data_IF_605816916178
#
_entry.id   IF_605816916178
#
_cell.length_a   1.000
_cell.length_b   1.000
_cell.length_c   1.000
_cell.angle_alpha   90.00
_cell.angle_beta   90.00
_cell.angle_gamma   90.00
#
_symmetry.space_group_name_H-M   'P 1'
#
loop_
_entity.id
_entity.type
_entity.pdbx_description
1 polymer ?
#
# COMPACT_ATOMS: atom_id res chain seq x y z
N UNK A 1 -11.14 15.63 -25.77
CA UNK A 1 -11.57 14.55 -24.58
C UNK A 1 -10.58 14.67 -23.46
N UNK A 2 -12.08 14.89 -22.03
CA UNK A 2 -11.41 15.65 -21.34
C UNK A 2 -11.13 14.47 -20.43
N UNK A 3 -9.70 14.78 -20.02
CA UNK A 3 -8.59 14.35 -19.10
C UNK A 3 -8.72 14.59 -17.88
N UNK A 4 -9.68 15.68 -17.21
CA UNK A 4 -10.68 16.11 -16.12
C UNK A 4 -11.40 15.47 -16.18
N UNK A 5 -12.12 14.55 -16.71
CA UNK A 5 -13.02 13.78 -16.30
C UNK A 5 -12.68 12.32 -15.69
N UNK A 6 -11.47 11.67 -16.58
CA UNK A 6 -10.91 10.48 -16.66
C UNK A 6 -10.83 10.71 -14.66
N UNK A 7 -9.67 11.64 -14.69
CA UNK A 7 -9.05 11.41 -13.03
C UNK A 7 -10.36 11.84 -11.79
N UNK A 8 -11.36 12.53 -12.30
CA UNK A 8 -12.37 12.64 -11.42
C UNK A 8 -12.88 11.66 -10.66
N UNK A 9 -13.06 10.45 -12.11
CA UNK A 9 -13.44 9.14 -11.94
C UNK A 9 -12.48 8.21 -11.15
N UNK A 10 -11.20 8.16 -11.13
CA UNK A 10 -10.65 7.15 -10.74
C UNK A 10 -10.23 7.81 -9.41
N UNK A 11 -10.55 8.99 -8.92
CA UNK A 11 -10.73 9.67 -7.32
C UNK A 11 -11.77 8.83 -6.81
N UNK A 12 -13.22 9.30 -7.60
CA UNK A 12 -14.38 8.84 -6.62
C UNK A 12 -14.53 7.24 -6.65
N UNK A 13 -13.62 6.49 -7.63
CA UNK A 13 -13.89 4.81 -7.33
C UNK A 13 -12.72 4.85 -6.62
N UNK A 14 -11.72 5.33 -5.77
CA UNK A 14 -10.72 4.75 -5.18
C UNK A 14 -11.42 5.56 -4.08
N UNK A 15 -11.57 6.57 -3.88
CA UNK A 15 -12.48 6.91 -3.01
C UNK A 15 -13.60 6.07 -2.04
N UNK A 16 -14.29 5.20 -2.70
CA UNK A 16 -15.47 4.42 -2.42
C UNK A 16 -15.07 2.99 -2.03
N UNK A 17 -14.09 2.58 -2.99
CA UNK A 17 -13.92 1.07 -2.26
C UNK A 17 -12.66 0.79 -1.68
N UNK A 18 -11.77 1.85 -1.19
CA UNK A 18 -10.48 1.67 -0.66
C UNK A 18 -10.28 3.41 0.12
N UNK A 19 -9.74 2.72 1.79
CA UNK A 19 -9.68 3.61 2.92
C UNK A 19 -8.09 3.98 2.69
N UNK A 20 -7.82 5.10 2.60
CA UNK A 20 -6.95 5.97 2.43
C UNK A 20 -5.74 5.97 3.46
N UNK A 21 -4.51 4.66 3.62
CA UNK A 21 -3.67 5.14 4.95
C UNK A 21 -2.78 5.82 4.45
N UNK A 22 -2.53 7.06 5.12
CA UNK A 22 -0.93 8.19 4.81
C UNK A 22 0.29 7.37 5.97
N UNK A 23 1.19 6.95 5.89
CA UNK A 23 2.33 6.54 7.07
C UNK A 23 3.25 7.69 6.40
N UNK A 24 3.80 7.84 7.51
CA UNK A 24 5.34 8.34 7.67
C UNK A 24 6.22 7.79 8.31
N UNK A 25 7.53 7.65 7.51
CA UNK A 25 8.71 6.80 7.82
C UNK A 25 10.08 8.05 7.75
N UNK A 26 11.41 7.39 8.46
CA UNK A 26 11.82 8.31 8.29
C UNK A 26 12.53 8.47 7.00
N UNK A 27 13.32 9.52 6.23
CA UNK A 27 13.99 9.66 5.14
C UNK A 27 14.48 8.75 4.93
N UNK A 28 14.50 7.79 3.63
CA UNK A 28 15.39 6.88 2.66
C UNK A 28 14.58 5.83 3.51
N UNK A 29 14.01 5.55 4.30
CA UNK A 29 13.28 4.21 4.57
C UNK A 29 12.45 4.11 3.17
N UNK A 30 11.72 4.64 2.95
CA UNK A 30 10.68 4.46 1.89
C UNK A 30 11.59 3.18 0.97
N UNK A 31 12.66 4.13 0.56
CA UNK A 31 13.68 3.46 -0.66
C UNK A 31 14.41 2.03 -0.11
N UNK A 32 14.37 1.90 0.98
CA UNK A 32 14.97 0.67 1.64
C UNK A 32 13.49 -0.26 1.50
N UNK A 33 12.82 -0.12 1.91
CA UNK A 33 11.03 -0.68 1.94
C UNK A 33 10.93 -0.96 0.39
N UNK A 34 11.04 0.10 -0.57
CA UNK A 34 10.93 -0.53 -2.16
C UNK A 34 12.05 -1.62 -3.21
N UNK A 35 13.12 -1.51 -2.28
CA UNK A 35 13.94 -2.25 -2.58
C UNK A 35 13.89 -3.73 -1.81
N UNK A 36 13.81 -3.67 -0.74
CA UNK A 36 13.39 -5.14 -0.11
C UNK A 36 11.38 -5.81 -0.22
N UNK A 37 10.98 -4.91 -1.29
CA UNK A 37 10.00 -5.47 -1.77
C UNK A 37 9.89 -6.18 -3.13
N UNK A 38 11.10 -5.60 -3.53
CA UNK A 38 11.20 -5.66 -5.27
C UNK A 38 12.30 -7.53 -4.81
N UNK A 39 13.16 -7.38 -3.86
CA UNK A 39 14.01 -8.05 -3.68
C UNK A 39 13.27 -9.49 -3.36
N UNK A 40 12.16 -9.21 -2.51
CA UNK A 40 10.94 -10.10 -1.85
C UNK A 40 10.15 -10.93 -3.16
N UNK A 41 10.00 -10.26 -4.76
CA UNK A 41 9.23 -10.49 -5.41
C UNK A 41 7.90 -9.92 -6.00
N UNK A 42 7.79 -8.89 -4.94
CA UNK A 42 6.43 -7.57 -4.88
C UNK A 42 6.66 -6.56 -5.57
N UNK A 43 4.93 -6.85 -6.37
CA UNK A 43 5.24 -5.73 -7.71
C UNK A 43 5.00 -4.61 -7.49
N UNK A 44 4.90 -3.98 -5.90
CA UNK A 44 4.42 -2.80 -5.59
C UNK A 44 4.80 -3.00 -3.87
N UNK A 45 4.87 -1.60 -3.39
CA UNK A 45 5.14 -1.21 -1.83
C UNK A 45 4.30 -1.53 -1.47
N UNK A 46 2.94 -1.25 -1.92
CA UNK A 46 1.83 -1.02 -1.46
C UNK A 46 1.26 -2.66 -1.12
N UNK A 47 1.92 -3.84 -1.66
CA UNK A 47 1.32 -5.30 -2.08
C UNK A 47 2.04 -5.58 -0.54
N UNK A 48 3.53 -5.23 -0.54
CA UNK A 48 4.61 -5.59 0.24
C UNK A 48 3.95 -5.42 1.53
N UNK A 49 3.47 -3.92 1.81
CA UNK A 49 3.36 -3.31 3.17
C UNK A 49 2.08 -4.22 3.58
N UNK A 50 1.06 -4.05 2.98
CA UNK A 50 -0.42 -5.36 2.97
C UNK A 50 0.10 -6.49 3.52
N UNK A 51 0.60 -6.90 2.89
CA UNK A 51 1.25 -8.52 2.73
C UNK A 51 1.69 -8.83 4.84
N UNK A 52 2.58 -7.69 4.55
CA UNK A 52 3.30 -7.76 6.23
C UNK A 52 2.42 -7.32 6.93
N UNK A 53 1.81 -6.44 7.04
CA UNK A 53 0.54 -5.76 8.18
C UNK A 53 -0.01 -7.23 8.61
N UNK A 54 -0.53 -7.92 6.99
CA UNK A 54 -1.80 -9.07 6.83
C UNK A 54 -1.10 -10.10 8.10
N UNK A 55 0.35 -10.62 7.39
CA UNK A 55 0.97 -11.65 8.67
C UNK A 55 1.07 -11.05 9.59
N UNK A 56 1.55 -10.47 10.32
CA UNK A 56 1.80 -9.68 11.55
C UNK A 56 0.32 -9.95 12.20
N UNK A 57 -0.66 -9.50 11.55
CA UNK A 57 -2.22 -9.69 12.07
C UNK A 57 -2.66 -11.48 12.57
N UNK A 58 -2.07 -12.41 11.50
CA UNK A 58 -2.09 -13.49 11.52
C UNK A 58 -1.61 -14.31 12.80
N UNK A 59 -0.30 -13.64 12.79
CA UNK A 59 0.73 -14.42 14.31
C UNK A 59 0.18 -13.95 15.31
N UNK A 60 -0.53 -12.89 15.44
CA UNK A 60 -1.12 -12.49 16.80
C UNK A 60 -2.67 -12.80 16.78
N UNK A 61 -3.50 -13.36 15.79
CA UNK A 61 -4.40 -13.83 16.08
C UNK A 61 -4.16 -15.81 16.68
N UNK A 62 -3.30 -16.33 16.07
CA UNK A 62 -2.70 -17.40 16.44
C UNK A 62 -2.17 -17.49 18.25
N UNK A 63 -1.81 -16.20 18.40
CA UNK A 63 -1.60 -15.96 20.06
C UNK A 63 -2.21 -15.82 21.00
N UNK A 64 -3.69 -16.02 20.56
CA UNK A 64 -4.81 -15.38 21.38
C UNK A 64 -5.62 -17.10 21.32
#
# INVERSE_FOLDING_TARGET
MDKKRAFAYINNYQKQNYDRITILVPKGRKEELTKISKENGYRTLTEFINTCVKEKLERMEEEK
#
